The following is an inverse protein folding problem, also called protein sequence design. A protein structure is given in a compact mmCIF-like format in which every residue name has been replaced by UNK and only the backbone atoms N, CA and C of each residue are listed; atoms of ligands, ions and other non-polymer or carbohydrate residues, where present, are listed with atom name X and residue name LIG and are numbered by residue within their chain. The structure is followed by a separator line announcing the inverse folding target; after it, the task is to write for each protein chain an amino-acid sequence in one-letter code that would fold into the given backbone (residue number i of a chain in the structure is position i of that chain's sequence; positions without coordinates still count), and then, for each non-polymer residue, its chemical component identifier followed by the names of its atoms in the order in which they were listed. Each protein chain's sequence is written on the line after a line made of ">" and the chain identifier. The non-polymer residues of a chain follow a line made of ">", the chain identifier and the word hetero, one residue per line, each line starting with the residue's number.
data_IF_536390989581
#
_entry.id   IF_536390989581
#
_cell.length_a   1.000
_cell.length_b   1.000
_cell.length_c   1.000
_cell.angle_alpha   90.00
_cell.angle_beta   90.00
_cell.angle_gamma   90.00
#
_symmetry.space_group_name_H-M   'P 1'
#
loop_
_entity.id
_entity.type
_entity.pdbx_description
1 polymer ?
#
# COMPACT_ATOMS: atom_id res chain seq x y z
N UNK A 1 41.46 -3.48 -49.80
CA UNK A 1 41.78 -2.17 -50.18
C UNK A 1 40.88 -1.16 -49.68
N UNK A 2 41.48 -0.09 -49.21
CA UNK A 2 40.39 1.00 -49.58
C UNK A 2 39.88 1.44 -48.08
N UNK A 3 40.37 1.92 -46.65
CA UNK A 3 39.85 3.41 -46.36
C UNK A 3 38.68 3.11 -45.01
N UNK A 4 38.38 4.25 -44.47
CA UNK A 4 38.55 5.64 -43.84
C UNK A 4 39.18 5.56 -42.36
N UNK A 5 39.98 5.56 -41.63
CA UNK A 5 40.71 7.01 -41.52
C UNK A 5 40.34 8.21 -40.47
N UNK A 6 40.47 8.47 -39.22
CA UNK A 6 40.29 9.20 -38.07
C UNK A 6 39.40 10.84 -38.29
N UNK A 7 38.88 11.79 -37.56
CA UNK A 7 38.02 12.79 -37.46
C UNK A 7 37.22 13.09 -36.14
N UNK A 8 37.26 14.17 -35.32
CA UNK A 8 37.91 15.19 -34.79
C UNK A 8 37.50 14.87 -33.39
N UNK A 9 38.43 15.88 -32.60
CA UNK A 9 38.79 16.42 -30.78
C UNK A 9 37.72 17.21 -30.89
N UNK A 10 37.91 17.34 -29.02
CA UNK A 10 38.16 18.61 -28.31
C UNK A 10 36.69 19.53 -28.21
N UNK A 11 36.01 19.62 -27.41
CA UNK A 11 35.89 20.81 -26.18
C UNK A 11 35.49 22.36 -26.08
N UNK A 12 34.10 22.46 -25.50
CA UNK A 12 33.82 24.10 -25.00
C UNK A 12 32.82 23.82 -23.87
N UNK A 13 32.95 24.19 -22.77
CA UNK A 13 32.93 24.54 -22.02
C UNK A 13 31.94 26.23 -22.48
N UNK A 14 30.49 26.01 -21.93
CA UNK A 14 29.64 27.07 -21.34
C UNK A 14 29.12 27.16 -19.60
N UNK A 15 29.93 28.20 -19.23
CA UNK A 15 29.55 28.81 -17.81
C UNK A 15 29.23 29.90 -17.98
N UNK A 16 27.33 30.52 -17.88
CA UNK A 16 26.96 31.48 -17.66
C UNK A 16 26.04 31.50 -16.94
N UNK A 17 26.22 31.92 -15.56
CA UNK A 17 25.99 33.17 -14.61
C UNK A 17 25.01 34.25 -14.97
N UNK A 18 23.75 33.86 -14.08
CA UNK A 18 23.12 34.95 -13.47
C UNK A 18 21.89 35.01 -12.57
N UNK A 19 21.94 35.44 -11.38
CA UNK A 19 20.72 35.30 -10.25
C UNK A 19 19.83 36.47 -10.25
N UNK A 20 18.99 36.16 -10.04
CA UNK A 20 17.73 37.10 -9.17
C UNK A 20 16.80 36.35 -8.04
N UNK A 21 16.94 36.40 -6.98
CA UNK A 21 16.07 37.35 -6.64
C UNK A 21 14.51 36.64 -5.50
N UNK A 22 14.66 36.90 -4.66
CA UNK A 22 13.24 36.44 -3.71
C UNK A 22 12.31 37.00 -3.35
N UNK A 23 11.15 36.44 -3.60
CA UNK A 23 9.64 37.11 -3.07
C UNK A 23 9.59 36.36 -1.78
N UNK A 24 9.21 36.88 -1.09
CA UNK A 24 8.01 35.84 -0.01
C UNK A 24 7.07 36.19 0.09
N UNK A 25 6.20 35.45 -0.94
CA UNK A 25 4.49 35.75 -0.71
C UNK A 25 3.69 35.74 1.18
N UNK A 26 3.49 36.45 1.59
CA UNK A 26 2.59 36.60 2.98
C UNK A 26 1.44 36.89 3.05
N UNK A 27 0.45 36.09 3.04
CA UNK A 27 -1.65 36.13 3.05
C UNK A 27 -1.29 36.72 4.25
N UNK A 28 -2.59 37.50 4.34
CA UNK A 28 -2.69 38.65 5.92
C UNK A 28 -3.62 37.55 6.44
N UNK A 29 -3.65 37.49 7.56
CA UNK A 29 -4.45 36.85 8.80
C UNK A 29 -5.78 37.66 8.58
N UNK A 30 -6.86 36.75 8.51
CA UNK A 30 -8.06 37.50 8.50
C UNK A 30 -9.22 37.15 9.09
N UNK A 31 -9.83 37.37 10.32
CA UNK A 31 -11.30 37.22 10.96
C UNK A 31 -11.60 35.84 11.49
N UNK A 32 -11.54 35.55 12.39
CA UNK A 32 -12.73 34.76 13.10
C UNK A 32 -13.88 35.33 13.10
N UNK A 33 -15.25 34.68 12.90
CA UNK A 33 -16.02 34.94 13.43
C UNK A 33 -17.00 34.14 14.43
N UNK A 34 -17.34 34.62 15.07
CA UNK A 34 -17.48 34.21 17.00
C UNK A 34 -19.01 33.41 15.96
N UNK A 35 -19.34 32.09 17.37
CA UNK A 35 -20.06 31.12 17.07
C UNK A 35 -21.53 32.06 17.55
N UNK A 36 -22.53 31.50 16.58
CA UNK A 36 -23.83 31.37 16.56
C UNK A 36 -24.86 30.65 17.48
N UNK A 37 -25.65 30.58 17.85
CA UNK A 37 -26.51 30.15 19.51
C UNK A 37 -27.64 29.19 18.80
N UNK A 38 -27.65 27.75 19.73
CA UNK A 38 -28.35 27.06 19.76
C UNK A 38 -29.86 27.86 20.45
N UNK A 39 -31.36 28.03 19.51
CA UNK A 39 -32.64 27.21 20.69
C UNK A 39 -32.98 26.38 19.80
N UNK A 40 -34.33 25.95 20.48
CA UNK A 40 -35.24 25.57 21.86
C UNK A 40 -35.56 24.07 21.80
N UNK A 41 -35.29 23.81 23.29
CA UNK A 41 -36.89 22.65 23.33
C UNK A 41 -37.44 22.71 23.44
N UNK A 42 -38.64 21.99 22.80
CA UNK A 42 -39.74 22.19 22.74
C UNK A 42 -40.60 21.23 24.18
N UNK A 43 -40.98 21.59 24.97
CA UNK A 43 -41.59 20.54 26.24
C UNK A 43 -43.27 20.02 25.77
N UNK A 44 -42.97 18.62 25.48
CA UNK A 44 -43.89 18.19 25.28
C UNK A 44 -44.95 17.78 26.75
N UNK A 45 -45.95 17.67 27.02
CA UNK A 45 -47.08 17.47 27.78
C UNK A 45 -46.80 15.84 28.05
N UNK A 46 -46.62 15.19 29.75
CA UNK A 46 -47.47 13.84 29.02
C UNK A 46 -49.19 13.83 29.84
N UNK A 47 -49.83 13.23 29.17
CA UNK A 47 -51.04 13.09 29.27
C UNK A 47 -51.66 11.73 29.35
N UNK A 48 -52.52 10.90 30.13
CA UNK A 48 -52.57 9.77 31.12
C UNK A 48 -52.84 8.49 30.78
N UNK A 49 -52.67 7.67 31.16
CA UNK A 49 -52.55 6.32 31.34
C UNK A 49 -53.83 5.32 30.73
N UNK A 50 -53.68 4.84 29.98
CA UNK A 50 -54.70 3.73 29.74
C UNK A 50 -54.06 2.27 29.60
N UNK A 51 -54.63 1.12 30.52
CA UNK A 51 -53.85 0.19 31.19
C UNK A 51 -54.57 -0.68 29.97
N UNK A 52 -53.76 -1.16 29.25
CA UNK A 52 -53.97 -2.90 28.34
C UNK A 52 -53.89 -3.73 29.10
N UNK A 53 -54.63 -4.51 29.42
CA UNK A 53 -54.87 -5.84 30.12
C UNK A 53 -53.54 -7.03 29.86
N UNK A 54 -52.62 -7.54 30.98
CA UNK A 54 -51.74 -8.32 30.79
C UNK A 54 -51.88 -9.28 30.28
N UNK A 55 -51.73 -9.95 28.76
CA UNK A 55 -51.62 -11.12 28.40
C UNK A 55 -50.54 -11.98 28.88
N UNK A 56 -50.34 -12.91 29.82
CA UNK A 56 -49.29 -13.82 29.74
C UNK A 56 -48.17 -14.23 28.92
N UNK A 57 -46.97 -13.92 29.25
CA UNK A 57 -45.76 -13.91 27.92
C UNK A 57 -45.82 -16.06 27.89
N UNK A 58 -45.89 -16.04 26.86
CA UNK A 58 -45.84 -17.25 26.62
C UNK A 58 -44.15 -17.82 26.86
N UNK A 59 -43.92 -19.22 27.47
CA UNK A 59 -42.64 -19.05 28.07
C UNK A 59 -41.52 -18.89 27.16
N UNK A 60 -39.88 -18.35 27.60
CA UNK A 60 -39.58 -17.42 26.50
C UNK A 60 -38.47 -18.48 26.27
N UNK A 61 -38.66 -18.62 24.82
CA UNK A 61 -37.93 -19.52 23.88
C UNK A 61 -36.32 -19.50 24.54
N UNK A 62 -35.59 -20.02 24.55
CA UNK A 62 -34.02 -20.27 24.99
C UNK A 62 -33.25 -19.74 23.97
N UNK A 63 -32.58 -18.81 24.06
CA UNK A 63 -31.91 -18.18 22.73
C UNK A 63 -31.01 -19.13 22.34
N UNK A 64 -31.61 -19.43 20.59
CA UNK A 64 -30.99 -21.14 19.83
C UNK A 64 -29.35 -20.10 20.19
N UNK A 65 -28.58 -20.94 20.25
CA UNK A 65 -27.08 -20.81 20.16
C UNK A 65 -26.68 -20.09 18.67
N UNK A 66 -26.50 -18.62 18.68
CA UNK A 66 -25.93 -18.05 17.32
C UNK A 66 -24.62 -19.27 16.94
N UNK A 67 -25.03 -19.55 15.79
CA UNK A 67 -24.22 -20.83 14.53
C UNK A 67 -23.24 -19.67 14.79
N UNK A 68 -22.05 -20.50 15.33
CA UNK A 68 -20.63 -19.77 14.84
C UNK A 68 -20.19 -19.93 13.37
N UNK A 69 -19.80 -19.02 12.88
CA UNK A 69 -19.94 -19.02 11.19
C UNK A 69 -18.59 -19.97 11.10
N UNK A 70 -18.55 -20.76 9.84
CA UNK A 70 -17.91 -22.27 9.59
C UNK A 70 -16.93 -21.33 9.29
N UNK A 71 -15.09 -21.82 9.54
CA UNK A 71 -14.53 -21.24 9.25
C UNK A 71 -13.88 -20.68 7.66
N UNK A 72 -13.45 -19.47 7.35
CA UNK A 72 -13.59 -19.42 6.00
C UNK A 72 -12.49 -19.55 5.03
N UNK A 73 -12.73 -21.23 4.18
CA UNK A 73 -11.28 -22.06 3.46
C UNK A 73 -10.80 -20.80 2.36
N UNK A 74 -9.70 -21.10 2.42
CA UNK A 74 -8.75 -20.16 1.35
C UNK A 74 -8.90 -21.00 0.10
N UNK A 75 -8.99 -20.13 -1.71
CA UNK A 75 -8.60 -20.84 -2.64
C UNK A 75 -7.27 -20.93 -2.91
N UNK A 76 -6.87 -21.42 -3.68
CA UNK A 76 -5.78 -21.50 -4.42
C UNK A 76 -4.81 -20.98 -4.66
N UNK A 77 -5.39 -19.65 -5.38
CA UNK A 77 -4.36 -18.39 -5.38
C UNK A 77 -4.39 -18.10 -4.03
N UNK A 78 -5.15 -17.50 -3.14
CA UNK A 78 -5.14 -17.10 -1.81
C UNK A 78 -4.50 -17.97 -0.69
N UNK A 79 -4.03 -19.55 -1.11
CA UNK A 79 -2.82 -20.36 -0.44
C UNK A 79 -1.75 -19.45 -1.13
N UNK A 80 -1.88 -19.83 -2.74
CA UNK A 80 -0.42 -19.32 -3.15
C UNK A 80 0.16 -17.89 -2.89
N UNK A 81 -0.96 -16.74 -2.15
CA UNK A 81 -0.34 -15.69 -1.48
C UNK A 81 0.34 -15.76 -0.29
N UNK A 82 -0.46 -16.55 0.58
CA UNK A 82 0.19 -16.83 1.34
C UNK A 82 1.11 -17.29 1.98
N UNK A 83 1.82 -18.20 0.58
CA UNK A 83 3.10 -18.91 0.59
C UNK A 83 4.05 -18.03 0.13
N UNK A 84 3.87 -16.69 -0.71
CA UNK A 84 4.44 -15.74 -1.12
C UNK A 84 5.13 -15.05 -0.22
N UNK A 85 4.17 -14.84 1.56
CA UNK A 85 5.05 -14.01 2.44
C UNK A 85 5.96 -14.93 3.28
N UNK A 86 7.23 -14.16 3.68
CA UNK A 86 8.20 -14.41 4.66
C UNK A 86 7.22 -15.33 6.05
N UNK A 87 7.74 -16.18 5.98
CA UNK A 87 6.93 -17.09 7.33
C UNK A 87 6.62 -16.05 8.42
N UNK A 88 7.47 -16.10 9.23
CA UNK A 88 7.16 -15.05 10.35
C UNK A 88 6.04 -13.80 10.43
N UNK A 89 5.30 -13.51 8.69
CA UNK A 89 4.22 -12.66 8.49
C UNK A 89 3.28 -13.38 8.47
N UNK A 90 3.22 -14.58 8.68
CA UNK A 90 1.64 -15.48 8.09
C UNK A 90 0.70 -15.76 9.24
N UNK A 91 0.96 -14.89 9.69
CA UNK A 91 0.18 -14.40 11.33
C UNK A 91 -1.37 -13.96 11.11
N UNK A 92 -2.35 -14.72 11.18
CA UNK A 92 -3.74 -14.06 11.10
C UNK A 92 -3.94 -13.99 10.25
N UNK A 93 -4.20 -14.85 9.03
CA UNK A 93 -4.23 -14.46 7.43
C UNK A 93 -5.35 -14.81 7.27
N UNK A 94 -6.42 -14.15 6.50
CA UNK A 94 -7.85 -14.23 5.95
C UNK A 94 -7.79 -13.65 4.97
N UNK A 95 -8.96 -14.10 3.87
CA UNK A 95 -8.78 -13.84 2.53
C UNK A 95 -9.41 -12.84 2.59
N UNK A 96 -9.32 -12.07 1.66
CA UNK A 96 -9.64 -10.49 0.99
C UNK A 96 -10.34 -10.54 0.02
N UNK A 97 -11.86 -10.37 -0.57
CA UNK A 97 -12.50 -10.19 -1.45
C UNK A 97 -13.33 -8.89 -1.48
N UNK A 98 -13.14 -8.09 -1.29
CA UNK A 98 -13.98 -6.97 -1.36
C UNK A 98 -13.08 -6.28 -1.19
N UNK A 99 -13.03 -4.75 -1.67
CA UNK A 99 -11.65 -3.32 -1.64
C UNK A 99 -10.57 -3.81 -2.01
N UNK A 100 -10.60 -4.72 -2.86
CA UNK A 100 -8.91 -5.06 -4.06
C UNK A 100 -9.12 -4.21 -4.58
N UNK A 101 -7.35 -4.32 -4.94
CA UNK A 101 -6.67 -3.04 -5.89
C UNK A 101 -7.63 -3.11 -7.25
N UNK A 102 -7.96 -2.59 -7.99
CA UNK A 102 -8.40 -2.95 -9.40
C UNK A 102 -7.94 -3.91 -9.98
N UNK A 103 -8.29 -5.09 -10.96
CA UNK A 103 -7.93 -6.33 -11.31
C UNK A 103 -7.34 -7.06 -11.01
N UNK A 104 -7.26 -7.19 -9.39
CA UNK A 104 -6.73 -7.96 -8.94
C UNK A 104 -7.53 -9.52 -8.55
N UNK A 105 -7.26 -10.37 -9.03
CA UNK A 105 -7.83 -11.63 -8.84
C UNK A 105 -7.63 -12.48 -6.97
N UNK A 106 -7.20 -12.17 -6.62
CA UNK A 106 -7.14 -12.62 -5.45
C UNK A 106 -6.36 -11.55 -4.19
N UNK A 107 -6.88 -11.68 -3.32
CA UNK A 107 -6.11 -10.42 -1.81
C UNK A 107 -6.25 -11.48 -0.54
N UNK A 108 -5.52 -11.70 0.38
CA UNK A 108 -5.71 -11.85 1.43
C UNK A 108 -5.01 -10.67 2.41
N UNK A 109 -5.33 -10.27 3.48
CA UNK A 109 -5.12 -9.51 5.06
C UNK A 109 -4.10 -10.65 5.76
N UNK A 110 -3.36 -10.33 6.27
CA UNK A 110 -2.96 -11.05 7.51
C UNK A 110 -2.32 -9.81 9.05
N UNK A 111 -3.11 -10.50 10.13
CA UNK A 111 -2.31 -9.03 11.14
C UNK A 111 -1.56 -9.74 12.01
N UNK A 112 -0.48 -8.87 12.74
CA UNK A 112 0.56 -8.99 13.40
C UNK A 112 0.18 -8.49 14.52
N UNK A 113 0.94 -9.16 15.69
CA UNK A 113 1.10 -9.06 16.64
C UNK A 113 2.30 -8.22 17.05
N UNK A 114 2.57 -7.65 16.69
CA UNK A 114 3.54 -6.91 17.21
C UNK A 114 3.89 -5.24 17.31
N UNK A 115 4.65 -4.83 17.75
CA UNK A 115 4.34 -3.66 18.17
C UNK A 115 5.11 -2.46 16.96
N UNK A 116 4.77 -2.95 15.63
CA UNK A 116 5.86 -2.48 14.68
C UNK A 116 4.67 -2.41 13.57
N UNK A 117 4.58 -3.89 12.65
CA UNK A 117 3.40 -3.80 11.51
C UNK A 117 2.30 -4.04 12.46
N UNK A 118 0.68 -3.14 11.61
CA UNK A 118 -0.70 -3.58 11.55
C UNK A 118 -0.52 -4.58 10.91
N UNK A 119 -1.03 -4.41 9.70
CA UNK A 119 -1.28 -5.74 8.56
C UNK A 119 -0.38 -5.70 7.46
N UNK A 120 -0.12 -6.71 7.21
CA UNK A 120 0.48 -6.88 5.39
C UNK A 120 -0.74 -7.22 4.20
N UNK A 121 -1.45 -6.67 3.82
CA UNK A 121 -2.53 -6.92 2.71
C UNK A 121 -1.22 -7.76 0.90
N UNK A 122 -1.77 -8.68 0.93
CA UNK A 122 -1.32 -9.03 -0.28
C UNK A 122 -1.97 -9.07 -1.33
N UNK A 123 -2.23 -8.90 -2.44
CA UNK A 123 -3.11 -9.09 -3.75
C UNK A 123 -2.27 -9.71 -5.51
N UNK A 124 -3.11 -11.00 -6.21
CA UNK A 124 -2.60 -11.06 -6.67
C UNK A 124 -3.35 -11.07 -8.45
N UNK A 125 -2.30 -10.91 -8.85
CA UNK A 125 -2.63 -10.39 -10.40
C UNK A 125 -2.87 -11.13 -11.58
N UNK A 126 -3.74 -11.62 -12.55
CA UNK A 126 -3.09 -12.59 -13.52
C UNK A 126 -1.98 -11.93 -14.42
N UNK A 127 -2.45 -10.77 -15.03
CA UNK A 127 -1.66 -9.66 -16.06
C UNK A 127 -2.92 -9.92 -17.29
N UNK A 128 -3.73 -8.51 -17.85
CA UNK A 128 -4.46 -8.93 -19.04
C UNK A 128 -4.05 -7.92 -20.20
N UNK A 129 -4.10 -8.39 -21.50
CA UNK A 129 -3.70 -7.53 -22.27
C UNK A 129 -5.27 -6.96 -23.09
N UNK A 130 -4.97 -5.52 -22.91
CA UNK A 130 -5.80 -4.29 -24.02
C UNK A 130 -6.06 -4.49 -25.10
N UNK A 131 -7.39 -3.75 -25.90
CA UNK A 131 -7.44 -4.17 -27.26
C UNK A 131 -6.29 -3.48 -28.10
N UNK A 132 -4.72 -2.96 -27.53
CA UNK A 132 -3.84 -2.66 -28.14
C UNK A 132 -2.76 -3.84 -28.11
N UNK A 133 -3.03 -4.84 -27.47
CA UNK A 133 -1.74 -5.53 -26.97
C UNK A 133 -1.07 -5.14 -25.46
N UNK A 134 -1.28 -4.38 -25.51
CA UNK A 134 -0.56 -3.53 -23.61
C UNK A 134 -0.73 -4.22 -22.73
N UNK A 135 -0.04 -4.91 -21.50
CA UNK A 135 -0.40 -5.46 -20.56
C UNK A 135 -0.69 -4.57 -19.58
N UNK A 136 -2.01 -4.77 -18.98
CA UNK A 136 -2.94 -3.79 -18.06
C UNK A 136 -3.17 -4.79 -16.79
N UNK A 137 -3.90 -4.11 -15.51
CA UNK A 137 -4.09 -5.07 -14.10
C UNK A 137 -3.13 -5.37 -13.79
N UNK A 138 -1.54 -4.90 -13.83
CA UNK A 138 -0.70 -5.46 -13.54
C UNK A 138 -0.24 -5.21 -11.85
N UNK A 139 0.41 -5.90 -11.28
CA UNK A 139 0.78 -5.57 -9.65
C UNK A 139 1.56 -4.51 -10.13
N UNK A 140 2.71 -3.95 -10.66
CA UNK A 140 3.35 -2.75 -10.91
C UNK A 140 2.11 -1.55 -11.07
N UNK A 141 1.02 -1.38 -12.12
CA UNK A 141 -0.04 -0.43 -11.93
C UNK A 141 -0.56 -0.19 -10.68
N UNK A 142 -1.50 -1.50 -10.10
CA UNK A 142 -1.96 -1.25 -8.80
C UNK A 142 -1.08 -1.06 -7.65
N UNK A 143 0.58 -0.76 -7.65
CA UNK A 143 1.89 0.07 -6.94
C UNK A 143 1.87 1.32 -7.30
N UNK A 144 1.80 1.74 -8.88
CA UNK A 144 1.86 3.04 -8.57
C UNK A 144 1.09 3.99 -8.61
N UNK A 145 -0.12 3.59 -8.71
CA UNK A 145 -1.52 4.37 -8.48
C UNK A 145 -1.88 4.45 -6.90
N UNK A 146 -0.88 3.42 -6.03
CA UNK A 146 -0.83 3.62 -4.90
C UNK A 146 -0.14 4.77 -3.97
N UNK A 147 1.36 5.07 -4.79
CA UNK A 147 2.02 5.99 -4.41
C UNK A 147 1.71 7.13 -5.14
N UNK A 148 0.60 7.23 -6.25
CA UNK A 148 0.27 8.75 -6.60
C UNK A 148 -0.80 9.10 -5.99
N UNK A 149 -1.61 8.35 -5.15
CA UNK A 149 -2.84 8.33 -4.32
C UNK A 149 -1.73 9.22 -2.94
N UNK A 150 -0.36 8.82 -2.32
CA UNK A 150 0.75 9.26 -1.67
C UNK A 150 1.20 10.11 -1.92
N UNK A 151 1.35 10.98 -3.32
CA UNK A 151 2.41 12.27 -3.98
C UNK A 151 3.30 11.53 -4.05
N UNK A 152 3.69 10.28 -4.20
CA UNK A 152 5.17 9.89 -4.02
C UNK A 152 5.65 9.55 -5.37
N UNK A 153 5.96 10.41 -6.24
CA UNK A 153 6.74 9.99 -7.19
C UNK A 153 7.60 8.84 -7.65
N UNK A 154 7.65 8.17 -8.47
CA UNK A 154 8.82 7.44 -9.30
C UNK A 154 10.00 7.39 -9.18
N UNK A 155 11.40 6.72 -9.06
CA UNK A 155 12.28 6.82 -8.89
C UNK A 155 13.15 8.22 -7.86
N UNK A 156 12.30 8.90 -6.79
CA UNK A 156 12.71 9.63 -6.13
C UNK A 156 12.63 9.28 -4.32
N UNK A 157 13.30 10.37 -3.64
CA UNK A 157 12.79 9.64 -2.47
C UNK A 157 14.15 9.01 -1.97
N UNK A 158 14.20 7.98 -0.40
CA UNK A 158 14.75 6.73 0.03
C UNK A 158 14.26 6.42 1.77
N UNK A 159 13.22 5.42 1.21
CA UNK A 159 12.69 4.67 2.68
C UNK A 159 13.84 4.50 3.41
N UNK A 160 15.34 4.03 3.33
CA UNK A 160 16.22 4.11 4.12
C UNK A 160 16.54 4.89 5.05
N UNK A 161 16.31 5.92 4.24
CA UNK A 161 16.48 7.43 4.89
C UNK A 161 15.13 8.21 5.50
N UNK A 162 14.05 7.73 5.69
CA UNK A 162 12.89 8.42 6.15
C UNK A 162 11.82 9.42 5.31
N UNK A 163 13.04 9.32 4.21
CA UNK A 163 12.29 10.13 3.09
C UNK A 163 11.39 9.40 2.37
N UNK A 164 9.91 9.75 1.99
CA UNK A 164 9.16 9.07 1.47
C UNK A 164 9.54 9.11 -0.30
N UNK A 165 9.25 7.76 -1.06
CA UNK A 165 10.02 7.34 -2.14
C UNK A 165 9.68 5.81 -2.71
N UNK A 166 10.50 5.95 -3.64
CA UNK A 166 10.14 4.40 -4.58
C UNK A 166 11.91 3.97 -5.28
N UNK A 167 12.15 2.95 -5.34
CA UNK A 167 13.10 2.44 -6.06
C UNK A 167 13.06 1.34 -6.73
N UNK A 168 13.52 0.53 -8.04
CA UNK A 168 13.64 -0.80 -7.99
C UNK A 168 13.98 -1.54 -7.65
N UNK A 169 14.13 -3.19 -7.39
CA UNK A 169 14.79 -3.95 -6.84
C UNK A 169 15.32 -4.38 -7.80
N UNK A 170 16.48 -5.51 -7.71
CA UNK A 170 17.92 -5.61 -6.86
C UNK A 170 18.49 -4.22 -7.25
N UNK A 171 18.77 -2.89 -6.19
CA UNK A 171 18.63 -2.04 -6.76
C UNK A 171 20.73 -1.53 -6.97
N UNK A 172 21.03 -2.79 -7.90
CA UNK A 172 22.15 -2.73 -8.45
C UNK A 172 22.06 -2.51 -10.36
N UNK A 173 20.83 -2.67 -10.46
CA UNK A 173 19.89 -2.61 -11.88
C UNK A 173 19.17 -1.38 -11.78
N UNK A 174 19.71 -0.80 -13.24
CA UNK A 174 18.58 0.71 -13.67
C UNK A 174 17.39 0.13 -13.18
N UNK A 175 16.78 1.37 -12.85
CA UNK A 175 15.22 1.45 -12.53
C UNK A 175 14.36 1.65 -13.96
N UNK A 176 14.75 1.38 -15.25
CA UNK A 176 14.43 1.53 -16.35
C UNK A 176 14.26 0.05 -16.92
N UNK A 177 13.57 -0.74 -17.75
CA UNK A 177 12.74 -1.69 -17.78
C UNK A 177 14.04 -2.18 -19.48
N UNK A 178 14.12 -3.51 -19.94
CA UNK A 178 14.95 -3.79 -20.93
C UNK A 178 13.90 -3.01 -22.47
N UNK A 179 12.52 -2.57 -21.92
CA UNK A 179 11.41 -2.11 -23.00
C UNK A 179 11.79 -0.55 -22.70
N UNK A 180 12.65 0.49 -21.98
CA UNK A 180 12.23 1.39 -21.54
C UNK A 180 10.93 1.85 -20.93
N UNK A 181 10.27 0.83 -20.38
CA UNK A 181 9.38 1.04 -19.14
C UNK A 181 10.42 1.25 -17.70
N UNK A 182 9.40 1.08 -16.47
CA UNK A 182 9.20 1.03 -15.53
C UNK A 182 9.73 -0.64 -14.95
N UNK A 183 10.55 -0.88 -14.92
CA UNK A 183 10.98 -1.84 -14.00
C UNK A 183 9.86 -2.62 -13.08
N UNK A 184 9.32 -4.03 -13.12
CA UNK A 184 8.20 -4.26 -12.60
C UNK A 184 8.41 -4.38 -11.07
N UNK A 185 9.85 -4.76 -10.95
CA UNK A 185 10.16 -5.33 -9.02
C UNK A 185 10.68 -3.85 -8.69
N UNK A 186 9.76 -3.47 -7.76
CA UNK A 186 9.72 -2.04 -6.50
C UNK A 186 9.50 -1.88 -5.42
N UNK A 187 10.00 -1.04 -5.05
CA UNK A 187 9.97 -1.26 -3.42
C UNK A 187 9.73 0.80 -2.96
N UNK A 188 8.57 0.89 -2.64
CA UNK A 188 8.50 2.24 -2.07
C UNK A 188 8.35 2.66 -0.68
N UNK A 189 7.59 3.73 -0.18
CA UNK A 189 7.20 4.08 1.17
C UNK A 189 6.40 5.02 1.29
N UNK A 190 5.87 5.59 2.28
CA UNK A 190 5.34 7.29 2.40
C UNK A 190 4.64 6.71 4.11
N UNK A 191 4.49 8.42 4.46
CA UNK A 191 3.50 8.00 5.69
C UNK A 191 2.27 8.44 4.79
N UNK A 192 0.92 7.80 5.63
CA UNK A 192 -0.18 8.50 5.14
C UNK A 192 -1.00 8.00 6.47
N UNK A 193 -2.02 9.30 6.91
CA UNK A 193 -3.20 9.24 7.95
C UNK A 193 -2.19 8.92 9.39
N UNK A 194 -0.71 9.52 9.12
CA UNK A 194 0.30 9.20 11.01
C UNK A 194 0.70 7.82 10.68
N UNK A 195 0.20 7.04 9.78
CA UNK A 195 0.74 5.49 9.55
C UNK A 195 2.28 5.52 8.45
N UNK A 196 2.80 4.76 9.02
CA UNK A 196 3.91 4.52 8.19
C UNK A 196 3.19 3.30 6.73
N UNK A 197 3.98 3.64 5.51
CA UNK A 197 3.10 2.85 4.49
C UNK A 197 4.51 2.30 4.22
N UNK A 198 4.62 0.81 3.74
CA UNK A 198 5.62 0.24 2.69
C UNK A 198 4.64 -0.30 1.74
N UNK A 199 5.66 -0.27 -0.08
CA UNK A 199 4.54 -0.80 -0.62
C UNK A 199 5.76 -1.59 -1.33
N UNK A 200 5.32 -3.25 -1.59
CA UNK A 200 6.21 -3.99 -2.62
C UNK A 200 5.76 -4.64 -3.76
N UNK A 201 6.69 -4.44 -5.24
CA UNK A 201 5.84 -5.46 -6.24
C UNK A 201 6.47 -6.91 -6.06
N UNK A 202 6.34 -8.26 -5.68
CA UNK A 202 7.49 -9.59 -5.73
C UNK A 202 6.75 -10.56 -6.82
N UNK A 203 7.85 -10.89 -7.83
CA UNK A 203 7.83 -11.77 -8.87
C UNK A 203 6.15 -11.89 -9.85
N UNK A 204 6.64 -9.92 -10.20
CA UNK A 204 6.00 -9.27 -11.62
C UNK A 204 4.08 -9.65 -11.27
N UNK A 205 3.80 -10.93 -10.33
CA UNK A 205 2.31 -10.67 -10.70
C UNK A 205 1.57 -10.53 -9.11
N UNK A 206 2.30 -10.22 -8.05
CA UNK A 206 1.82 -9.71 -6.57
C UNK A 206 2.84 -8.26 -6.44
N UNK A 207 1.28 -7.60 -5.39
CA UNK A 207 1.74 -6.45 -5.07
C UNK A 207 1.14 -6.50 -3.34
N UNK A 208 2.11 -6.21 -2.65
CA UNK A 208 1.77 -6.33 -1.34
C UNK A 208 2.08 -4.98 -0.41
N UNK A 209 1.31 -5.18 0.13
CA UNK A 209 1.31 -3.43 1.65
C UNK A 209 1.31 -3.81 2.87
N UNK A 210 2.24 -3.20 3.40
CA UNK A 210 2.78 -3.25 4.21
C UNK A 210 2.02 -2.18 5.67
N UNK A 211 1.25 -2.14 6.09
CA UNK A 211 0.54 -0.89 7.39
C UNK A 211 1.55 -1.12 8.74
N UNK A 212 2.06 0.19 8.79
CA UNK A 212 2.39 0.21 10.45
C UNK A 212 1.33 0.93 11.31
N UNK A 213 2.03 0.76 12.77
CA UNK A 213 1.42 1.04 13.84
C UNK A 213 1.69 2.40 14.34
N UNK A 214 2.77 2.87 13.31
CA UNK A 214 3.71 4.11 13.95
C UNK A 214 3.97 4.83 12.45
N UNK A 215 4.45 5.98 12.17
CA UNK A 215 4.48 6.70 11.58
C UNK A 215 6.45 6.56 10.95
N UNK A 216 7.05 5.52 11.90
CA UNK A 216 8.74 5.23 11.44
C UNK A 216 8.70 4.15 9.90
N UNK A 217 8.69 4.65 9.17
CA UNK A 217 8.89 3.84 7.32
C UNK A 217 9.95 3.32 7.87
N UNK A 218 11.36 4.08 8.14
CA UNK A 218 12.44 3.88 8.27
C UNK A 218 12.39 2.07 9.19
N UNK A 219 11.96 1.77 9.83
CA UNK A 219 11.76 0.78 10.51
C UNK A 219 11.06 -0.18 10.15
N UNK A 220 9.56 0.47 9.88
CA UNK A 220 8.70 -0.16 8.34
C UNK A 220 10.14 -1.33 7.59
N UNK A 221 10.55 0.00 6.96
CA UNK A 221 11.14 -0.31 5.87
C UNK A 221 12.09 -1.50 5.93
N UNK A 222 12.52 -1.51 7.22
CA UNK A 222 14.18 -2.42 7.10
C UNK A 222 13.19 -3.66 7.80
N UNK A 223 12.24 -4.11 8.40
CA UNK A 223 11.43 -5.29 8.63
C UNK A 223 10.87 -5.85 7.68
N UNK A 224 10.66 -5.14 6.43
CA UNK A 224 10.15 -5.33 5.30
C UNK A 224 11.11 -6.49 4.20
N UNK A 225 12.40 -5.30 4.51
CA UNK A 225 12.76 -6.07 3.29
C UNK A 225 14.29 -6.75 4.14
N UNK A 226 13.98 -7.39 5.84
CA UNK A 226 14.85 -8.45 6.52
C UNK A 226 14.72 -9.73 5.68
N UNK A 227 15.55 -10.45 5.01
CA UNK A 227 15.86 -11.49 4.57
C UNK A 227 15.55 -12.47 6.26
N UNK A 228 14.98 -13.77 6.28
CA UNK A 228 14.76 -14.62 7.29
C UNK A 228 16.27 -15.53 7.02
N UNK A 229 16.62 -16.16 8.22
CA UNK A 229 17.70 -16.71 8.46
C UNK A 229 17.91 -18.29 8.41
N UNK A 230 18.42 -18.51 6.88
CA UNK A 230 18.64 -19.56 6.17
C UNK A 230 17.75 -19.72 4.35
N UNK A 231 17.27 -18.57 4.51
CA UNK A 231 16.60 -17.77 3.10
C UNK A 231 18.15 -17.48 2.08
N UNK A 232 17.92 -18.26 0.59
CA UNK A 232 19.31 -17.59 -0.61
C UNK A 232 18.85 -16.61 -0.84
N UNK A 233 19.60 -15.48 -1.03
CA UNK A 233 19.24 -13.92 -1.65
C UNK A 233 19.57 -13.73 -3.04
N UNK A 234 19.51 -14.99 -3.78
CA UNK A 234 20.47 -14.85 -5.08
C UNK A 234 20.20 -13.88 -6.29
N UNK A 235 18.49 -13.15 -5.70
CA UNK A 235 18.01 -12.17 -6.65
C UNK A 235 17.75 -10.90 -5.99
N UNK A 236 18.29 -10.85 -4.53
CA UNK A 236 18.38 -9.48 -3.91
C UNK A 236 16.82 -8.96 -3.51
N UNK A 237 15.44 -9.91 -3.50
CA UNK A 237 14.19 -9.39 -3.11
C UNK A 237 14.12 -8.66 -2.29
N UNK A 238 12.90 -7.92 -1.42
CA UNK A 238 12.52 -7.42 0.02
C UNK A 238 12.35 -8.66 0.40
N UNK A 239 13.01 -9.38 1.50
CA UNK A 239 13.00 -10.14 2.20
C UNK A 239 12.04 -10.54 2.90
N UNK A 240 10.17 -9.68 2.97
CA UNK A 240 8.92 -10.41 2.84
C UNK A 240 8.27 -11.92 1.85
N UNK A 241 8.96 -10.53 0.47
CA UNK A 241 8.75 -11.95 -0.71
C UNK A 241 9.60 -12.84 -0.32
N UNK A 242 8.81 -14.03 -0.15
CA UNK A 242 9.39 -15.42 -0.05
C UNK A 242 8.82 -16.35 -1.02
N UNK A 243 9.62 -16.87 -2.19
CA UNK A 243 9.66 -17.51 -3.55
C UNK A 243 8.25 -18.54 -2.95
N UNK A 244 7.25 -18.41 -4.02
CA UNK A 244 6.92 -19.41 -4.02
C UNK A 244 6.94 -21.04 -4.46
N UNK A 245 7.04 -21.75 -4.25
CA UNK A 245 7.11 -23.29 -4.61
C UNK A 245 6.31 -24.17 -5.34
#
# INVERSE_FOLDING_TARGET
>A
MKHLSSVVAAVAIGLLIAACSSTPTTPLATASPAPSAAPSAVPATPTPSSTPAVTSPAPSAKPSPSATPAPVAFTAAEKRLVQALRADSRISCAPRRTDLPPLAVAGIECRLDTALVDRVGVYGFEGHLDASGKEVGTALEAYLDRLDQAGVQPHRGNCAATTAGDSSWPNYLPDEGDDGGLRAERSGCFVDAGMANVRLTCYDDIYMGVLGKTADVKALYAWSWRIAAGDDTHRDPPGLCAAPD
#
